data_IF_628194338982
#
_entry.id   IF_628194338982
#
_cell.length_a   1.000
_cell.length_b   1.000
_cell.length_c   1.000
_cell.angle_alpha   90.00
_cell.angle_beta   90.00
_cell.angle_gamma   90.00
#
_symmetry.space_group_name_H-M   'P 1'
#
loop_
_entity.id
_entity.type
_entity.pdbx_description
1 polymer ?
#
# COMPACT_ATOMS: atom_id res chain seq x y z
N UNK A 1 7.59 11.50 -12.04
CA UNK A 1 6.93 10.60 -13.01
C UNK A 1 5.21 10.42 -13.13
N UNK A 2 4.83 10.47 -14.00
CA UNK A 2 3.53 10.31 -14.46
C UNK A 2 2.95 8.46 -13.49
N UNK A 3 1.84 8.47 -12.91
CA UNK A 3 1.25 7.16 -12.30
C UNK A 3 1.03 6.05 -13.68
N UNK A 4 1.65 5.08 -13.90
CA UNK A 4 1.36 3.86 -14.98
C UNK A 4 0.60 2.65 -14.38
N UNK A 5 -0.82 2.96 -14.33
CA UNK A 5 -1.45 1.77 -13.84
C UNK A 5 -1.75 0.35 -14.72
N UNK A 6 -1.05 0.72 -15.82
CA UNK A 6 -1.14 -0.58 -17.04
C UNK A 6 0.29 -1.44 -16.81
N UNK A 7 1.16 -0.94 -16.42
CA UNK A 7 2.24 -1.87 -15.96
C UNK A 7 2.41 -2.18 -14.39
N UNK A 8 2.15 -3.26 -14.71
CA UNK A 8 2.39 -3.96 -12.69
C UNK A 8 3.28 -3.64 -11.99
N UNK A 9 4.46 -2.98 -12.80
CA UNK A 9 6.04 -2.86 -12.26
C UNK A 9 5.91 -1.22 -11.88
N UNK A 10 6.19 -1.23 -10.55
CA UNK A 10 6.51 0.12 -9.74
C UNK A 10 7.67 0.96 -9.64
N UNK A 11 7.73 2.25 -9.78
CA UNK A 11 9.26 2.77 -10.25
C UNK A 11 9.37 2.74 -8.51
N UNK A 12 10.99 2.13 -8.21
CA UNK A 12 11.65 2.12 -7.24
C UNK A 12 11.65 3.76 -6.89
N UNK A 13 11.40 3.59 -5.28
CA UNK A 13 11.64 5.19 -4.39
C UNK A 13 13.25 6.09 -4.66
N UNK A 14 14.37 5.01 -5.38
CA UNK A 14 15.44 5.61 -5.41
C UNK A 14 15.09 6.49 -6.53
N UNK A 15 14.61 6.08 -7.62
CA UNK A 15 14.47 6.87 -9.01
C UNK A 15 13.27 7.74 -9.08
N UNK A 16 12.50 7.72 -7.97
CA UNK A 16 11.02 8.53 -7.88
C UNK A 16 11.20 9.44 -7.07
N UNK A 17 11.91 9.87 -5.92
CA UNK A 17 11.73 10.70 -5.14
C UNK A 17 13.49 10.89 -4.83
N UNK A 18 14.45 10.72 -5.57
CA UNK A 18 15.63 10.91 -5.21
C UNK A 18 16.84 10.90 -3.65
N UNK A 19 15.68 9.63 -3.54
CA UNK A 19 16.31 9.58 -1.82
C UNK A 19 17.51 8.75 -2.03
N UNK A 20 18.10 8.89 -0.63
CA UNK A 20 19.59 8.50 -0.24
C UNK A 20 18.58 7.00 0.28
N UNK A 21 19.80 6.15 0.43
CA UNK A 21 19.93 4.88 1.47
C UNK A 21 21.27 5.12 2.64
N UNK A 22 21.64 6.13 2.23
CA UNK A 22 22.52 5.67 3.92
C UNK A 22 23.76 7.42 3.75
N UNK A 23 24.24 7.92 4.50
CA UNK A 23 25.11 8.72 4.24
C UNK A 23 26.13 8.46 5.54
N UNK A 24 27.07 8.78 5.24
CA UNK A 24 28.60 8.54 6.03
C UNK A 24 29.22 10.09 6.06
N UNK A 25 29.18 11.05 7.28
CA UNK A 25 29.71 12.19 6.88
C UNK A 25 29.01 12.87 7.89
N UNK A 26 29.54 14.63 8.11
CA UNK A 26 28.76 15.59 8.81
C UNK A 26 27.73 15.68 8.77
N UNK A 27 26.71 16.37 9.62
CA UNK A 27 25.44 16.99 8.86
C UNK A 27 25.71 17.98 8.38
N UNK A 28 26.63 19.18 8.82
CA UNK A 28 27.12 19.99 7.67
C UNK A 28 27.17 19.66 6.23
N UNK A 29 27.77 18.90 5.90
CA UNK A 29 28.40 18.14 4.58
C UNK A 29 26.72 17.59 3.90
N UNK A 30 25.91 16.72 4.85
CA UNK A 30 24.89 16.35 4.40
C UNK A 30 23.77 17.37 3.69
N UNK A 31 23.83 18.23 4.68
CA UNK A 31 23.14 19.84 3.99
C UNK A 31 23.34 20.34 2.77
N UNK A 32 24.84 20.82 2.60
CA UNK A 32 25.99 20.96 1.45
C UNK A 32 25.25 20.35 -0.06
N UNK A 33 25.58 19.08 0.48
CA UNK A 33 25.58 18.25 -1.04
C UNK A 33 23.80 17.92 -1.27
N UNK A 34 22.97 17.83 -0.33
CA UNK A 34 21.38 17.89 -0.74
C UNK A 34 21.04 19.35 -1.30
N UNK A 35 21.13 20.60 -0.76
CA UNK A 35 21.24 21.65 -1.63
C UNK A 35 21.59 21.94 -2.81
N UNK A 36 23.43 21.35 -3.00
CA UNK A 36 23.86 21.18 -4.63
C UNK A 36 23.05 20.12 -5.27
N UNK A 37 22.27 19.60 -4.70
CA UNK A 37 21.63 17.77 -5.80
C UNK A 37 23.19 17.21 -5.79
N UNK A 38 23.87 17.19 -4.66
CA UNK A 38 24.93 16.05 -5.23
C UNK A 38 25.03 14.59 -4.53
N UNK A 39 23.93 14.64 -3.70
CA UNK A 39 23.53 13.41 -3.27
C UNK A 39 23.59 12.16 -3.60
N UNK A 40 24.46 11.61 -3.97
CA UNK A 40 24.40 10.16 -4.72
C UNK A 40 23.95 8.93 -3.81
N UNK A 41 22.83 7.99 -4.47
CA UNK A 41 22.57 6.67 -3.58
C UNK A 41 24.11 5.85 -3.28
N UNK A 42 24.26 5.43 -2.10
CA UNK A 42 25.02 4.63 -1.99
C UNK A 42 25.26 3.23 -3.43
N UNK A 43 26.52 3.10 -4.06
CA UNK A 43 26.14 2.03 -5.01
C UNK A 43 26.24 0.76 -4.23
N UNK A 44 26.89 0.30 -3.30
CA UNK A 44 26.83 -0.36 -1.96
C UNK A 44 25.24 -0.87 -1.35
N UNK A 45 25.80 -2.22 -2.02
CA UNK A 45 24.76 -3.30 -1.25
C UNK A 45 23.28 -3.21 -0.73
N UNK A 46 23.16 -3.74 -0.94
CA UNK A 46 21.74 -4.57 -0.67
C UNK A 46 21.60 -3.98 1.04
N UNK A 47 21.64 -2.98 1.82
CA UNK A 47 21.71 -2.85 3.32
C UNK A 47 19.99 -2.52 3.64
N UNK A 48 19.06 -3.81 4.12
CA UNK A 48 18.38 -3.01 5.00
C UNK A 48 17.81 -3.54 5.77
N UNK A 49 18.19 -2.11 6.78
CA UNK A 49 17.81 -2.08 7.99
C UNK A 49 17.14 -2.71 9.01
N UNK A 50 16.00 -2.42 8.14
CA UNK A 50 14.65 -2.87 9.24
C UNK A 50 13.92 -4.43 8.93
N UNK A 51 13.79 -4.30 7.43
CA UNK A 51 12.47 -5.36 6.60
C UNK A 51 12.68 -5.93 5.27
N UNK A 52 12.40 -6.43 4.76
CA UNK A 52 12.46 -6.93 3.52
C UNK A 52 11.59 -6.30 2.61
N UNK A 53 11.37 -6.00 1.15
CA UNK A 53 10.54 -4.84 0.09
C UNK A 53 9.19 -5.75 0.50
N UNK A 54 9.25 -6.88 0.39
CA UNK A 54 7.86 -7.76 0.16
C UNK A 54 7.18 -7.83 1.56
N UNK A 55 8.23 -8.13 2.38
CA UNK A 55 7.38 -7.62 3.90
C UNK A 55 6.27 -6.82 3.95
N UNK A 56 7.12 -5.79 4.08
CA UNK A 56 6.33 -4.43 3.92
C UNK A 56 5.12 -4.29 3.08
N UNK A 57 5.08 -4.74 1.53
CA UNK A 57 4.10 -4.93 0.57
C UNK A 57 3.21 -5.35 1.41
N UNK A 58 3.31 -6.61 1.43
CA UNK A 58 2.72 -7.81 1.98
C UNK A 58 1.64 -7.68 3.02
N UNK A 59 2.53 -6.71 3.88
CA UNK A 59 1.83 -6.39 5.37
C UNK A 59 0.69 -5.36 5.09
N UNK A 60 0.59 -4.90 4.46
CA UNK A 60 -0.16 -3.70 3.70
C UNK A 60 -1.58 -3.86 3.31
N UNK A 61 -1.16 -5.64 2.05
CA UNK A 61 -2.62 -6.04 1.77
C UNK A 61 -3.17 -7.00 2.74
N UNK A 62 -2.46 -7.29 3.70
CA UNK A 62 -3.00 -8.33 5.30
C UNK A 62 -3.67 -7.48 5.85
N UNK A 63 -3.68 -6.22 5.69
CA UNK A 63 -4.93 -5.36 6.11
C UNK A 63 -5.80 -5.27 5.78
N UNK A 64 -6.52 -5.97 4.24
CA UNK A 64 -7.58 -6.00 3.65
C UNK A 64 -8.57 -7.25 3.77
N UNK A 65 -9.63 -7.09 4.52
CA UNK A 65 -10.06 -8.14 5.15
C UNK A 65 -11.08 -9.48 4.31
N UNK A 66 -10.75 -9.32 3.17
CA UNK A 66 -11.68 -10.10 2.74
C UNK A 66 -10.90 -10.54 0.95
N UNK A 67 -9.59 -10.89 1.04
CA UNK A 67 -8.78 -10.55 -0.33
C UNK A 67 -7.87 -12.12 0.29
N UNK A 68 -7.55 -13.15 -1.30
CA UNK A 68 -6.66 -14.08 -0.61
C UNK A 68 -4.80 -13.14 -1.37
N UNK A 69 -3.91 -13.42 -0.84
CA UNK A 69 -2.54 -13.16 -0.79
C UNK A 69 -1.45 -14.58 -1.12
N UNK A 70 -1.66 -14.59 -2.25
CA UNK A 70 -0.30 -15.70 -2.52
C UNK A 70 0.68 -15.15 -2.57
N UNK A 71 1.89 -15.75 -1.66
CA UNK A 71 3.10 -15.89 -1.76
C UNK A 71 3.72 -16.86 -2.52
N UNK A 72 4.80 -16.17 -4.08
CA UNK A 72 4.67 -17.16 -4.81
C UNK A 72 6.48 -17.12 -4.75
N UNK A 73 7.04 -18.20 -3.91
CA UNK A 73 8.50 -18.83 -3.48
C UNK A 73 8.34 -19.29 -2.71
N UNK A 74 9.81 -19.62 -1.94
CA UNK A 74 10.31 -20.76 -0.93
C UNK A 74 9.56 -20.29 0.49
N UNK A 75 9.27 -21.44 1.53
CA UNK A 75 8.45 -21.42 2.40
C UNK A 75 9.21 -20.35 3.34
N UNK A 76 10.08 -20.09 3.59
CA UNK A 76 11.08 -19.15 3.96
C UNK A 76 10.45 -17.78 3.72
N UNK A 77 10.05 -17.12 3.04
CA UNK A 77 10.09 -16.39 2.35
C UNK A 77 8.48 -16.32 3.30
N UNK A 78 7.63 -16.98 2.75
CA UNK A 78 6.35 -17.19 2.91
C UNK A 78 5.62 -17.01 4.52
N UNK A 79 6.92 -18.09 5.24
CA UNK A 79 6.60 -17.77 6.90
C UNK A 79 6.85 -16.43 7.28
N UNK A 80 8.28 -15.94 7.09
CA UNK A 80 8.76 -14.28 7.19
C UNK A 80 7.15 -13.63 6.87
N UNK A 81 6.86 -13.30 6.21
CA UNK A 81 5.70 -12.45 5.38
C UNK A 81 4.58 -12.71 6.17
N UNK A 82 4.15 -14.49 6.33
CA UNK A 82 3.00 -14.75 7.10
C UNK A 82 3.26 -13.93 8.60
N UNK A 83 3.56 -13.69 8.97
CA UNK A 83 3.04 -12.89 10.85
C UNK A 83 2.36 -11.50 10.58
N UNK A 84 2.64 -10.98 9.31
CA UNK A 84 2.10 -9.86 9.42
C UNK A 84 0.19 -9.63 8.74
N UNK A 85 0.11 -10.97 8.18
CA UNK A 85 -1.39 -11.43 8.40
C UNK A 85 -1.73 -11.99 9.60
N UNK A 86 -1.21 -12.60 10.53
CA UNK A 86 -1.36 -13.22 11.55
C UNK A 86 -1.27 -12.24 12.44
N UNK A 87 -0.69 -10.88 12.70
CA UNK A 87 -1.22 -9.39 14.02
C UNK A 87 -2.09 -8.93 12.80
N UNK A 88 -2.70 -8.84 11.58
CA UNK A 88 -3.78 -8.56 11.19
C UNK A 88 -5.20 -8.94 11.81
N UNK A 89 -5.22 -10.47 11.49
CA UNK A 89 -6.39 -11.17 12.37
C UNK A 89 -6.41 -10.97 13.77
N UNK A 90 -5.19 -10.48 14.32
CA UNK A 90 -5.43 -10.72 15.76
C UNK A 90 -5.92 -9.09 16.25
N UNK A 91 -5.56 -8.52 15.50
CA UNK A 91 -5.74 -6.99 15.51
C UNK A 91 -7.58 -6.91 15.27
N UNK A 92 -7.78 -7.44 14.07
CA UNK A 92 -9.25 -7.44 13.45
C UNK A 92 -10.13 -8.08 14.66
N UNK A 93 -9.55 -9.19 15.16
CA UNK A 93 -10.33 -9.92 16.24
C UNK A 93 -10.82 -9.29 17.77
N UNK A 94 -9.57 -8.07 17.84
CA UNK A 94 -9.32 -7.43 19.04
C UNK A 94 -10.75 -6.25 18.84
N UNK A 95 -11.25 -5.92 17.33
CA UNK A 95 -12.35 -4.81 17.36
C UNK A 95 -13.34 -5.70 17.22
N UNK A 96 -13.67 -7.07 17.42
CA UNK A 96 -14.78 -7.57 17.33
C UNK A 96 -15.09 -7.89 15.68
N UNK A 97 -14.48 -7.45 14.70
CA UNK A 97 -14.38 -7.64 13.32
C UNK A 97 -13.56 -8.81 12.72
N UNK A 98 -15.07 -10.14 12.07
CA UNK A 98 -14.15 -10.85 11.10
C UNK A 98 -13.04 -10.59 10.31
N UNK A 99 -11.87 -11.18 9.50
CA UNK A 99 -10.96 -11.13 8.95
C UNK A 99 -10.90 -12.55 8.01
N UNK A 100 -11.84 -12.46 6.67
CA UNK A 100 -11.67 -13.70 6.27
C UNK A 100 -10.27 -13.92 5.22
N UNK A 101 -9.36 -12.93 4.95
CA UNK A 101 -7.96 -13.06 4.69
C UNK A 101 -7.43 -13.74 4.46
N UNK A 102 -7.09 -14.20 3.33
CA UNK A 102 -6.06 -15.66 3.50
C UNK A 102 -4.54 -15.29 3.16
N UNK A 103 -3.88 -15.98 3.55
CA UNK A 103 -2.39 -16.27 3.35
C UNK A 103 -2.00 -17.68 2.86
N UNK A 104 -1.46 -17.33 1.79
CA UNK A 104 -1.04 -18.89 0.67
C UNK A 104 0.38 -18.73 0.10
N UNK A 105 1.35 -19.82 0.92
CA UNK A 105 2.75 -19.70 0.35
C UNK A 105 2.81 -20.80 -0.66
N UNK A 106 3.35 -20.98 -1.68
CA UNK A 106 3.50 -21.67 -3.04
C UNK A 106 4.50 -22.97 -2.80
N UNK A 107 5.60 -22.33 -1.65
CA UNK A 107 6.42 -23.49 -0.97
C UNK A 107 7.38 -23.76 -2.23
N UNK A 108 7.89 -22.57 -3.00
CA UNK A 108 8.88 -23.27 -4.40
C UNK A 108 9.98 -23.78 -3.76
N UNK A 109 10.47 -25.12 -4.38
CA UNK A 109 11.48 -25.73 -4.03
C UNK A 109 12.37 -25.41 -5.26
N UNK A 110 13.78 -26.83 -4.99
CA UNK A 110 14.95 -26.56 -5.78
C UNK A 110 14.71 -27.00 -7.80
N UNK A 111 13.57 -27.86 -7.67
CA UNK A 111 12.95 -28.00 -9.66
C UNK A 111 12.08 -27.13 -9.79
N UNK A 112 11.09 -26.88 -9.14
CA UNK A 112 10.83 -25.23 -9.56
C UNK A 112 11.05 -24.04 -9.55
N UNK A 113 12.63 -24.52 -9.39
CA UNK A 113 13.72 -22.80 -9.76
C UNK A 113 14.32 -23.21 -11.02
N UNK A 114 14.53 -24.89 -11.32
CA UNK A 114 15.18 -25.33 -12.54
C UNK A 114 14.20 -24.89 -13.65
N UNK A 115 13.23 -25.59 -13.52
CA UNK A 115 12.51 -26.14 -14.76
C UNK A 115 11.03 -24.68 -14.41
N UNK A 116 10.52 -23.77 -13.46
CA UNK A 116 9.97 -23.00 -13.43
C UNK A 116 8.58 -23.72 -12.67
N UNK A 117 7.54 -22.97 -11.87
CA UNK A 117 6.37 -23.38 -11.23
C UNK A 117 4.90 -23.02 -12.05
N UNK A 118 5.33 -22.26 -13.36
CA UNK A 118 3.65 -21.84 -14.03
C UNK A 118 2.40 -22.84 -13.55
N UNK A 119 2.68 -23.74 -13.78
CA UNK A 119 1.41 -24.57 -14.03
C UNK A 119 1.20 -24.68 -12.18
N UNK A 120 2.09 -25.39 -11.49
CA UNK A 120 1.41 -25.23 -9.93
C UNK A 120 1.29 -23.78 -9.61
N UNK A 121 1.83 -22.67 -9.79
CA UNK A 121 1.25 -21.44 -9.19
C UNK A 121 -0.41 -21.07 -9.84
N UNK A 122 -0.79 -21.58 -11.32
CA UNK A 122 -2.29 -21.36 -11.82
C UNK A 122 -2.89 -22.21 -11.25
N UNK A 123 -2.60 -23.26 -10.86
CA UNK A 123 -3.32 -23.98 -9.70
C UNK A 123 -3.52 -23.90 -8.49
N UNK A 124 -2.58 -23.59 -7.90
CA UNK A 124 -2.88 -22.64 -6.41
C UNK A 124 -4.17 -21.66 -7.15
N UNK A 125 -3.87 -20.77 -7.57
CA UNK A 125 -4.74 -19.49 -7.97
C UNK A 125 -6.15 -20.30 -7.64
N UNK A 126 -6.24 -21.18 -8.41
CA UNK A 126 -7.98 -21.57 -9.22
C UNK A 126 -8.12 -21.94 -7.71
N UNK A 127 -7.36 -22.92 -7.07
CA UNK A 127 -7.81 -23.80 -6.15
C UNK A 127 -8.19 -22.77 -4.74
N UNK A 128 -7.49 -21.57 -4.37
CA UNK A 128 -7.30 -20.59 -3.67
C UNK A 128 -8.75 -20.27 -3.90
N UNK A 129 -9.23 -19.60 -5.36
CA UNK A 129 -10.46 -19.26 -5.50
C UNK A 129 -11.76 -20.55 -5.16
N UNK A 130 -11.57 -21.16 -5.40
CA UNK A 130 -12.33 -22.40 -5.49
C UNK A 130 -13.00 -22.55 -3.89
N UNK A 131 -12.27 -22.46 -2.92
CA UNK A 131 -11.59 -23.11 -1.68
C UNK A 131 -12.33 -21.72 -0.84
N UNK A 132 -11.60 -20.96 -0.84
CA UNK A 132 -11.87 -19.72 0.11
C UNK A 132 -12.95 -18.50 -0.83
N UNK A 133 -13.23 -18.36 -2.11
CA UNK A 133 -14.09 -17.35 -2.68
C UNK A 133 -13.32 -15.60 -1.81
N UNK A 134 -12.16 -15.21 -2.10
CA UNK A 134 -11.94 -14.04 -1.96
C UNK A 134 -13.06 -12.93 -2.61
N UNK A 135 -12.57 -11.72 -2.10
CA UNK A 135 -13.11 -10.53 -3.45
C UNK A 135 -12.00 -10.24 -4.30
N UNK A 136 -10.72 -10.65 -3.86
CA UNK A 136 -10.02 -9.88 -4.89
C UNK A 136 -8.08 -11.18 -4.59
N UNK A 137 -7.34 -11.38 -5.88
CA UNK A 137 -6.76 -12.14 -5.13
C UNK A 137 -5.06 -11.91 -5.52
N UNK A 138 -4.27 -11.41 -4.61
CA UNK A 138 -2.76 -10.50 -4.98
C UNK A 138 -1.87 -11.86 -4.96
N UNK A 139 -1.31 -12.01 -6.07
CA UNK A 139 -0.08 -12.62 -6.35
C UNK A 139 1.28 -12.01 -6.20
N UNK A 140 2.03 -12.34 -5.30
CA UNK A 140 3.24 -11.76 -4.95
C UNK A 140 4.59 -12.65 -5.90
N UNK A 141 5.37 -11.94 -5.92
CA UNK A 141 6.67 -12.68 -6.40
C UNK A 141 7.26 -12.43 -4.94
N UNK A 142 8.45 -13.17 -5.03
CA UNK A 142 10.09 -13.29 -4.45
C UNK A 142 11.20 -13.05 -5.14
N UNK A 143 12.25 -13.06 -4.31
CA UNK A 143 13.86 -12.86 -4.88
C UNK A 143 13.77 -14.53 -5.58
N UNK A 144 12.90 -15.36 -5.26
CA UNK A 144 13.71 -16.50 -6.37
C UNK A 144 13.13 -16.53 -7.69
N UNK A 145 11.66 -15.97 -7.28
CA UNK A 145 10.83 -16.28 -8.88
C UNK A 145 11.45 -15.11 -9.98
N UNK A 146 11.92 -13.69 -8.96
CA UNK A 146 12.30 -12.62 -9.89
C UNK A 146 13.84 -13.33 -10.55
N UNK A 147 14.61 -13.45 -10.17
CA UNK A 147 15.49 -14.25 -10.35
C UNK A 147 15.75 -15.34 -11.41
N UNK A 148 15.08 -16.32 -11.69
CA UNK A 148 14.76 -16.86 -12.66
C UNK A 148 13.88 -16.73 -13.39
N UNK A 149 13.41 -15.40 -13.50
CA UNK A 149 12.64 -14.68 -14.17
C UNK A 149 11.17 -14.89 -14.86
N UNK A 150 10.52 -15.52 -13.66
CA UNK A 150 9.03 -16.29 -13.96
C UNK A 150 8.18 -15.38 -14.00
N UNK A 151 7.46 -15.35 -15.12
CA UNK A 151 6.35 -14.16 -15.70
C UNK A 151 5.09 -14.15 -15.03
N UNK A 152 5.05 -13.87 -13.85
CA UNK A 152 3.62 -13.93 -13.17
C UNK A 152 2.58 -13.34 -13.56
N UNK A 153 2.64 -11.89 -14.69
CA UNK A 153 1.67 -11.22 -15.24
C UNK A 153 0.92 -12.02 -16.12
N UNK A 154 1.96 -12.96 -17.23
CA UNK A 154 0.88 -13.63 -18.08
C UNK A 154 0.27 -14.86 -17.26
N UNK A 155 0.81 -15.53 -16.31
CA UNK A 155 0.04 -16.89 -15.28
C UNK A 155 -1.35 -16.14 -14.43
N UNK A 156 -1.55 -14.23 -13.81
CA UNK A 156 -1.89 -14.01 -13.99
C UNK A 156 -3.63 -13.46 -14.65
N UNK A 157 -2.82 -13.62 -16.28
CA UNK A 157 -3.57 -12.87 -17.30
C UNK A 157 -4.42 -14.43 -17.43
N UNK A 158 -3.76 -15.16 -18.14
CA UNK A 158 -4.52 -16.32 -17.84
C UNK A 158 -5.31 -17.14 -17.27
N UNK A 159 -5.32 -16.53 -16.09
CA UNK A 159 -6.47 -17.37 -15.35
C UNK A 159 -7.35 -16.35 -15.16
N UNK A 160 -7.59 -14.92 -15.46
CA UNK A 160 -8.76 -14.24 -15.51
C UNK A 160 -9.79 -14.22 -16.09
N UNK A 161 -10.35 -15.51 -17.36
CA UNK A 161 -11.21 -15.68 -17.60
C UNK A 161 -11.92 -17.04 -16.99
N UNK A 162 -11.10 -17.46 -15.94
CA UNK A 162 -12.04 -18.82 -14.71
C UNK A 162 -12.47 -17.89 -13.79
N UNK A 163 -11.78 -16.74 -13.17
CA UNK A 163 -12.09 -15.86 -11.88
C UNK A 163 -12.55 -14.71 -12.04
N UNK A 164 -13.92 -14.86 -11.57
CA UNK A 164 -15.30 -13.69 -11.57
C UNK A 164 -14.20 -12.32 -10.57
N UNK A 165 -13.46 -12.62 -9.82
CA UNK A 165 -12.79 -11.68 -8.89
C UNK A 165 -11.21 -10.95 -9.56
N UNK A 166 -10.98 -9.67 -8.89
CA UNK A 166 -9.78 -9.01 -9.58
C UNK A 166 -8.53 -9.88 -9.44
N UNK A 167 -7.89 -10.63 -9.92
CA UNK A 167 -6.30 -11.18 -9.63
C UNK A 167 -5.29 -10.16 -10.33
N UNK A 168 -4.43 -9.74 -9.25
CA UNK A 168 -3.00 -8.49 -9.63
C UNK A 168 -2.23 -9.37 -9.45
N UNK A 169 -1.05 -9.45 -10.12
CA UNK A 169 0.44 -9.43 -9.80
C UNK A 169 0.94 -8.53 -9.42
N UNK A 170 1.99 -8.61 -7.87
CA UNK A 170 2.30 -7.92 -7.17
C UNK A 170 4.07 -8.12 -7.21
N UNK A 171 4.84 -7.31 -7.94
CA UNK A 171 5.66 -7.12 -7.96
C UNK A 171 7.09 -7.01 -6.98
N UNK A 172 7.43 -7.76 -5.86
CA UNK A 172 7.83 -7.15 -4.29
C UNK A 172 8.89 -7.83 -4.20
N UNK A 173 10.11 -8.33 -4.97
CA UNK A 173 11.07 -8.58 -4.78
C UNK A 173 11.70 -7.81 -4.07
N UNK A 174 12.77 -8.18 -2.97
CA UNK A 174 13.30 -8.01 -2.02
C UNK A 174 14.65 -6.87 -2.61
N UNK A 175 15.01 -7.36 -3.81
CA UNK A 175 16.47 -6.97 -4.25
C UNK A 175 15.95 -5.68 -5.19
N UNK A 176 14.85 -5.64 -5.66
CA UNK A 176 14.08 -4.30 -6.37
C UNK A 176 15.02 -2.90 -6.13
N UNK A 177 14.86 -3.05 -4.73
CA UNK A 177 14.93 -1.29 -4.30
C UNK A 177 15.36 -1.64 -2.97
N UNK A 178 16.99 -1.12 -2.71
CA UNK A 178 16.88 -0.84 -1.15
C UNK A 178 16.51 -0.05 0.06
N UNK A 179 15.23 0.51 -0.47
CA UNK A 179 14.33 1.35 0.40
C UNK A 179 12.98 0.38 0.60
N UNK A 180 12.83 -0.27 1.56
CA UNK A 180 12.18 -1.33 1.81
C UNK A 180 10.70 -0.51 2.06
N UNK A 181 10.46 0.86 2.09
CA UNK A 181 9.05 1.47 2.33
C UNK A 181 9.04 1.93 0.60
N UNK A 182 9.72 1.25 -0.47
CA UNK A 182 9.01 0.91 -1.60
C UNK A 182 7.54 -0.30 -2.01
N UNK A 183 8.16 -0.76 -0.76
CA UNK A 183 6.86 -1.95 -0.75
C UNK A 183 5.49 -1.12 -0.58
N UNK A 184 4.92 -0.22 0.50
CA UNK A 184 4.29 0.54 0.43
C UNK A 184 3.43 1.46 -1.12
N UNK A 185 4.49 1.55 -1.53
CA UNK A 185 3.75 2.02 -3.44
C UNK A 185 3.12 0.95 -4.15
N UNK A 186 4.21 -0.14 -3.78
CA UNK A 186 3.53 -1.39 -4.64
C UNK A 186 2.49 -1.95 -4.28
N UNK A 187 2.22 -2.10 -2.73
CA UNK A 187 0.78 -2.11 -2.62
C UNK A 187 -0.31 -1.54 -3.09
N UNK A 188 0.09 -0.12 -2.64
CA UNK A 188 -0.93 0.82 -2.98
C UNK A 188 -1.04 0.82 -4.58
N UNK A 189 -0.03 0.27 -5.36
CA UNK A 189 -0.40 0.78 -6.66
C UNK A 189 -0.90 -0.73 -7.13
N UNK A 190 -1.28 -2.17 -6.66
CA UNK A 190 -1.57 -3.26 -7.08
C UNK A 190 -3.51 -3.17 -6.61
N UNK A 191 -3.73 -2.17 -5.34
CA UNK A 191 -4.93 -1.77 -5.10
C UNK A 191 -5.51 -0.70 -5.99
N UNK A 192 -4.75 -0.01 -6.57
CA UNK A 192 -5.24 1.13 -7.46
C UNK A 192 -5.55 0.46 -8.48
N UNK A 193 -4.74 -0.67 -9.53
CA UNK A 193 -4.95 -1.54 -10.43
C UNK A 193 -6.11 -2.04 -10.72
N UNK A 194 -6.18 -2.95 -9.30
CA UNK A 194 -7.09 -4.31 -9.58
C UNK A 194 -8.53 -3.73 -8.64
N UNK A 195 -8.26 -2.39 -7.48
CA UNK A 195 -9.91 -2.26 -6.91
C UNK A 195 -10.80 -1.59 -6.94
N UNK A 196 -9.50 0.00 -7.45
CA UNK A 196 -10.16 1.09 -7.28
C UNK A 196 -10.51 1.60 -8.31
N UNK A 197 -12.11 1.90 -8.39
CA UNK A 197 -12.92 1.62 -9.49
C UNK A 197 -13.15 3.24 -10.11
N UNK A 198 -13.54 3.49 -11.53
CA UNK A 198 -14.01 5.11 -11.62
C UNK A 198 -14.86 5.45 -10.87
N UNK A 199 -15.03 6.78 -10.22
CA UNK A 199 -15.98 7.06 -9.42
C UNK A 199 -17.34 7.08 -10.72
N UNK A 200 -18.69 6.72 -9.86
CA UNK A 200 -19.75 6.62 -10.26
C UNK A 200 -20.09 7.84 -10.89
N UNK A 201 -20.92 8.70 -11.98
CA UNK A 201 -21.30 10.20 -12.01
C UNK A 201 -22.17 10.75 -11.09
N UNK A 202 -21.69 11.98 -11.14
CA UNK A 202 -22.21 13.11 -9.56
C UNK A 202 -22.62 12.17 -8.25
N UNK A 203 -21.51 10.94 -7.79
CA UNK A 203 -21.64 10.85 -6.73
C UNK A 203 -19.96 11.47 -5.73
N UNK A 204 -20.57 12.76 -5.21
CA UNK A 204 -19.54 12.70 -4.35
C UNK A 204 -19.27 12.30 -2.73
N UNK A 205 -18.89 11.86 -1.85
CA UNK A 205 -19.08 11.30 -0.71
C UNK A 205 -18.79 12.52 0.13
N UNK A 206 -18.73 12.49 1.49
CA UNK A 206 -18.35 13.27 3.00
C UNK A 206 -17.01 12.27 3.21
N UNK A 207 -16.40 11.12 2.45
CA UNK A 207 -15.69 10.50 2.64
C UNK A 207 -14.11 11.15 2.90
N UNK A 208 -13.33 10.89 3.79
CA UNK A 208 -12.01 11.20 3.36
C UNK A 208 -10.93 10.00 3.95
N UNK A 209 -10.02 9.50 2.67
CA UNK A 209 -8.82 8.56 2.77
C UNK A 209 -8.31 8.87 3.78
N UNK A 210 -8.05 8.07 4.57
CA UNK A 210 -6.90 8.16 5.56
C UNK A 210 -6.13 6.70 5.22
N UNK A 211 -4.43 7.27 4.82
CA UNK A 211 -3.61 6.16 5.05
C UNK A 211 -2.84 6.08 6.15
N UNK A 212 -2.15 5.30 6.46
CA UNK A 212 -1.08 5.16 7.66
C UNK A 212 -1.20 5.86 9.09
N UNK A 213 -2.81 5.54 9.02
CA UNK A 213 -2.85 5.61 10.72
C UNK A 213 -3.24 4.74 11.89
N UNK A 214 -2.59 5.60 13.17
CA UNK A 214 -2.41 4.30 14.41
C UNK A 214 -3.62 3.90 14.58
N UNK A 215 -4.53 2.42 15.22
CA UNK A 215 -5.19 1.76 15.01
C UNK A 215 -6.13 2.47 16.29
N UNK A 216 -4.56 2.73 17.02
CA UNK A 216 -4.97 3.40 18.98
C UNK A 216 -5.91 4.85 18.69
N UNK A 217 -5.19 5.40 17.78
CA UNK A 217 -6.19 6.98 17.38
C UNK A 217 -7.17 6.90 16.80
N UNK A 218 -7.88 5.55 16.30
CA UNK A 218 -8.92 5.39 15.17
C UNK A 218 -10.23 6.14 15.71
N UNK A 219 -10.56 6.05 17.17
CA UNK A 219 -12.00 6.07 17.52
C UNK A 219 -12.08 8.07 18.07
N UNK A 220 -11.21 8.04 18.41
CA UNK A 220 -10.89 10.00 18.57
C UNK A 220 -10.54 10.49 17.21
N UNK A 221 -10.27 9.96 16.03
CA UNK A 221 -10.11 10.69 14.89
C UNK A 221 -11.57 10.71 14.34
N UNK A 222 -12.04 9.25 14.93
CA UNK A 222 -13.65 9.07 13.43
C UNK A 222 -14.44 10.66 14.42
N UNK A 223 -14.14 10.29 15.79
CA UNK A 223 -15.10 11.38 16.78
C UNK A 223 -14.92 12.64 16.14
N UNK A 224 -13.48 13.38 15.83
CA UNK A 224 -13.40 14.15 15.98
C UNK A 224 -13.48 15.02 14.42
N UNK A 225 -13.66 14.06 13.27
CA UNK A 225 -13.85 13.93 12.06
C UNK A 225 -15.22 14.19 11.85
N UNK A 226 -16.11 14.08 12.73
CA UNK A 226 -17.74 13.65 12.42
C UNK A 226 -18.44 15.21 12.60
N UNK A 227 -17.32 16.34 13.45
CA UNK A 227 -17.30 18.18 13.82
C UNK A 227 -17.43 18.65 12.65
N UNK A 228 -16.31 17.76 11.38
CA UNK A 228 -16.38 18.69 10.36
C UNK A 228 -17.75 17.86 9.18
N UNK A 229 -18.38 17.14 9.65
CA UNK A 229 -18.96 16.73 8.53
C UNK A 229 -18.26 15.80 7.66
N UNK A 230 -17.09 14.99 8.43
CA UNK A 230 -16.29 14.31 7.24
C UNK A 230 -15.72 12.56 8.28
N UNK A 231 -16.20 11.69 7.23
CA UNK A 231 -16.66 10.27 6.91
C UNK A 231 -14.94 9.31 7.28
N UNK A 232 -13.97 9.48 7.81
CA UNK A 232 -12.97 8.85 7.71
C UNK A 232 -12.63 7.07 7.27
N UNK A 233 -12.18 7.05 6.13
CA UNK A 233 -11.93 5.50 5.56
C UNK A 233 -10.81 5.20 6.09
N UNK A 234 -10.31 4.39 7.06
CA UNK A 234 -8.80 4.04 6.98
C UNK A 234 -8.22 3.15 6.22
N UNK A 235 -6.87 3.07 5.69
CA UNK A 235 -6.72 2.37 4.71
C UNK A 235 -5.14 1.66 5.34
N UNK A 236 -4.99 0.73 5.08
CA UNK A 236 -5.39 -0.73 4.86
C UNK A 236 -6.03 -1.33 6.03
N UNK A 237 -6.52 -0.79 7.19
CA UNK A 237 -6.99 -1.75 8.51
C UNK A 237 -8.35 -1.71 8.70
N UNK A 238 -8.58 -3.57 8.60
CA UNK A 238 -9.59 -3.95 8.47
C UNK A 238 -10.83 -3.18 7.25
N UNK A 239 -9.91 -3.18 6.13
CA UNK A 239 -10.76 -2.43 5.16
C UNK A 239 -11.47 -3.69 4.01
N UNK A 240 -12.60 -3.43 3.51
CA UNK A 240 -13.17 -4.36 2.69
C UNK A 240 -12.37 -3.88 1.02
N UNK A 241 -12.68 -5.21 -0.04
CA UNK A 241 -12.73 -4.71 -1.20
C UNK A 241 -13.58 -3.49 -1.64
N UNK A 242 -15.08 -3.96 -1.34
CA UNK A 242 -15.75 -2.82 -1.73
C UNK A 242 -15.21 -1.11 -0.90
N UNK A 243 -15.08 -1.31 0.11
CA UNK A 243 -14.62 0.18 0.68
C UNK A 243 -13.76 0.92 -0.89
N UNK A 244 -12.39 -0.20 -0.67
CA UNK A 244 -11.53 0.46 -0.67
C UNK A 244 -11.82 0.55 -2.55
N UNK A 245 -12.86 -0.13 -3.00
CA UNK A 245 -13.31 0.36 -4.67
C UNK A 245 -14.06 1.73 -4.59
N UNK A 246 -14.46 2.53 -3.70
CA UNK A 246 -14.55 3.81 -3.94
C UNK A 246 -14.25 4.49 -3.11
N UNK A 247 -12.53 4.44 -3.31
CA UNK A 247 -11.88 5.45 -3.00
C UNK A 247 -11.83 7.14 -3.64
N UNK A 248 -12.03 6.49 -4.93
CA UNK A 248 -12.26 7.70 -6.33
C UNK A 248 -13.36 8.83 -5.71
N UNK A 249 -14.36 8.26 -4.97
CA UNK A 249 -15.60 8.89 -4.59
C UNK A 249 -14.99 9.94 -3.19
N UNK A 250 -14.21 9.73 -2.26
CA UNK A 250 -14.12 10.57 -1.77
C UNK A 250 -13.46 12.10 -1.88
N UNK A 251 -14.00 13.24 -0.50
CA UNK A 251 -13.74 14.28 -0.83
C UNK A 251 -12.56 14.73 -1.14
N UNK A 252 -11.25 14.42 -0.08
CA UNK A 252 -10.24 13.96 -0.27
C UNK A 252 -9.29 12.57 0.20
N UNK A 253 -7.94 12.60 -0.05
CA UNK A 253 -6.76 12.20 0.53
C UNK A 253 -5.98 12.74 1.57
N UNK A 254 -5.73 11.68 3.04
CA UNK A 254 -4.51 12.29 3.88
C UNK A 254 -4.18 11.09 4.09
N UNK A 255 -2.48 11.38 4.68
CA UNK A 255 -1.61 10.52 5.03
C UNK A 255 -1.13 10.96 6.18
N UNK A 256 -0.77 10.45 7.28
CA UNK A 256 0.41 10.31 8.87
C UNK A 256 1.40 10.93 7.85
N UNK A 257 1.65 9.62 7.26
CA UNK A 257 3.40 9.71 6.77
C UNK A 257 3.17 9.99 5.56
N UNK A 258 4.14 11.23 5.23
CA UNK A 258 3.63 11.70 3.59
C UNK A 258 5.04 10.85 2.50
N UNK A 259 5.57 10.79 3.44
CA UNK A 259 6.83 9.29 2.61
C UNK A 259 5.95 7.88 2.24
N UNK A 260 4.88 6.99 3.46
CA UNK A 260 4.30 6.01 3.26
C UNK A 260 3.67 6.18 2.26
N UNK A 261 2.46 7.25 2.38
CA UNK A 261 0.94 7.23 1.87
C UNK A 261 1.27 7.97 0.63
N UNK A 262 2.01 9.00 -0.04
CA UNK A 262 2.25 9.84 -1.30
C UNK A 262 1.82 9.25 -2.56
N UNK A 263 2.08 7.74 -2.56
CA UNK A 263 1.75 6.97 -4.03
C UNK A 263 0.48 6.93 -4.05
N UNK A 264 -0.47 6.82 -3.01
CA UNK A 264 -2.05 6.62 -2.75
C UNK A 264 -2.43 7.65 -3.30
N UNK A 265 -2.16 9.01 -3.18
CA UNK A 265 -2.63 10.41 -2.84
C UNK A 265 -2.78 10.54 -4.19
N UNK A 266 -1.16 10.55 -4.56
CA UNK A 266 -0.93 11.16 -5.58
C UNK A 266 -1.76 10.31 -7.00
N UNK A 267 -1.83 8.76 -7.14
CA UNK A 267 -2.46 8.31 -7.53
C UNK A 267 -3.89 8.74 -7.72
N UNK A 268 -4.56 8.43 -6.49
CA UNK A 268 -6.28 9.16 -6.85
C UNK A 268 -5.86 10.97 -7.17
N UNK A 269 -4.97 11.30 -6.97
CA UNK A 269 -5.42 13.04 -7.45
C UNK A 269 -5.15 12.56 -8.79
N UNK A 270 -4.06 12.28 -9.81
CA UNK A 270 -3.81 12.10 -11.11
C UNK A 270 -4.94 11.41 -11.40
N UNK A 271 -5.49 10.21 -11.03
CA UNK A 271 -5.99 9.70 -12.03
C UNK A 271 -7.97 9.88 -12.01
N UNK A 272 -8.12 10.30 -10.52
CA UNK A 272 -9.92 10.74 -10.54
C UNK A 272 -9.90 12.08 -9.65
N UNK A 273 -8.86 12.74 -9.60
CA UNK A 273 -9.18 14.26 -9.36
C UNK A 273 -9.52 14.21 -7.56
N UNK A 274 -9.14 13.29 -6.93
CA UNK A 274 -9.66 13.29 -5.54
C UNK A 274 -8.39 13.92 -4.31
N UNK A 275 -8.33 15.12 -4.12
CA UNK A 275 -7.14 16.03 -3.75
C UNK A 275 -6.62 15.50 -2.66
N UNK A 276 -4.82 15.52 -2.59
CA UNK A 276 -4.42 14.69 -1.82
C UNK A 276 -3.72 15.76 -0.62
N UNK A 277 -3.77 15.93 0.66
CA UNK A 277 -3.22 16.61 1.22
C UNK A 277 -1.75 16.44 1.82
N UNK A 278 -1.05 17.55 1.27
CA UNK A 278 0.21 16.77 1.21
C UNK A 278 1.03 17.06 2.84
N UNK A 279 0.24 17.28 3.90
CA UNK A 279 1.08 17.43 5.23
C UNK A 279 2.26 16.95 5.62
N UNK A 280 3.27 18.03 5.34
CA UNK A 280 4.95 17.23 5.66
C UNK A 280 4.65 16.77 7.34
N UNK A 281 4.10 17.07 8.57
CA UNK A 281 4.14 16.61 9.90
C UNK A 281 3.15 17.14 10.42
N UNK A 282 2.05 16.30 10.86
CA UNK A 282 1.18 16.64 11.82
C UNK A 282 1.66 16.15 13.35
N UNK A 283 2.62 16.05 13.58
CA UNK A 283 3.15 16.15 15.08
C UNK A 283 3.77 17.39 15.28
N UNK A 284 2.75 17.19 16.80
CA UNK A 284 2.86 18.83 17.80
C UNK A 284 1.53 19.34 17.58
N UNK A 285 1.33 20.46 18.39
CA UNK A 285 0.02 21.31 18.48
C UNK A 285 0.25 22.26 16.82
N UNK A 286 1.61 23.09 16.54
CA UNK A 286 1.41 23.46 15.24
C UNK A 286 1.59 22.31 14.09
N UNK A 287 1.81 21.53 14.08
CA UNK A 287 1.78 20.67 12.93
C UNK A 287 0.38 20.21 12.97
N UNK A 288 -0.18 19.80 14.03
CA UNK A 288 -1.56 18.78 13.77
C UNK A 288 -2.80 20.40 13.36
N UNK A 289 -2.84 21.17 14.01
CA UNK A 289 -3.04 22.12 13.49
C UNK A 289 -3.48 22.68 12.15
N UNK A 290 -1.75 22.90 11.73
CA UNK A 290 -1.29 23.35 9.98
C UNK A 290 -2.38 22.01 9.65
N UNK A 291 -2.02 20.63 9.54
CA UNK A 291 -2.71 19.18 8.83
C UNK A 291 -4.25 19.36 8.93
N UNK A 292 -5.23 20.21 9.77
CA UNK A 292 -6.19 20.46 9.76
C UNK A 292 -7.18 21.43 9.22
N UNK A 293 -6.53 22.47 9.35
CA UNK A 293 -6.66 23.65 8.16
C UNK A 293 -6.30 23.24 6.98
N UNK A 294 -5.05 22.81 6.60
CA UNK A 294 -5.20 21.59 4.93
C UNK A 294 -5.94 21.15 4.73
N UNK A 295 -6.90 20.28 5.81
CA UNK A 295 -7.96 19.46 4.99
C UNK A 295 -9.02 20.51 4.96
N UNK A 296 -9.45 21.88 5.84
CA UNK A 296 -10.37 22.27 5.90
C UNK A 296 -10.63 22.90 4.22
N UNK A 297 -9.33 23.43 4.01
CA UNK A 297 -9.29 23.82 2.89
C UNK A 297 -9.85 23.30 1.20
N UNK A 298 -9.03 21.91 1.50
CA UNK A 298 -9.49 21.03 0.44
C UNK A 298 -11.12 20.86 0.86
N UNK A 299 -11.87 20.14 1.73
CA UNK A 299 -13.28 19.89 1.89
C UNK A 299 -14.00 20.72 1.91
N UNK A 300 -13.44 22.09 2.07
CA UNK A 300 -14.42 23.62 1.97
C UNK A 300 -15.07 23.34 3.35
N UNK A 301 -14.32 23.20 4.44
CA UNK A 301 -14.96 23.07 5.91
C UNK A 301 -13.78 23.91 7.10
N UNK A 302 -12.94 25.37 6.40
CA UNK A 302 -12.29 25.84 7.28
C UNK A 302 -12.95 26.66 8.36
N UNK A 303 -14.22 26.71 8.57
CA UNK A 303 -14.91 27.25 9.54
C UNK A 303 -15.00 26.46 10.90
N UNK A 304 -15.40 25.25 10.88
CA UNK A 304 -15.74 24.08 11.62
C UNK A 304 -14.22 23.58 12.06
N UNK A 305 -12.86 23.59 11.19
CA UNK A 305 -12.10 23.29 11.83
C UNK A 305 -11.05 24.84 12.51
N UNK A 306 -11.59 25.77 12.31
CA UNK A 306 -11.09 26.61 12.45
C UNK A 306 -11.91 27.22 14.18
N UNK A 307 -12.92 27.05 14.69
CA UNK A 307 -13.56 27.00 15.49
C UNK A 307 -13.45 25.54 16.64
N UNK A 308 -13.10 24.45 15.71
CA UNK A 308 -12.45 23.38 17.20
C UNK A 308 -11.12 23.42 17.18
N UNK A 309 -10.31 24.20 16.34
CA UNK A 309 -8.67 24.57 16.95
C UNK A 309 -9.03 25.63 18.05
N UNK A 310 -10.03 26.38 18.07
CA UNK A 310 -9.58 27.72 19.19
C UNK A 310 -10.46 27.26 20.74
N UNK A 311 -11.00 26.19 20.46
CA UNK A 311 -11.55 25.40 21.20
C UNK A 311 -10.57 24.43 22.05
#
# INVERSE_FOLDING_TARGET
MAINLSNSNVAVRENRIGSITGYIGSLKDLAEKSECGTLKGCARCFSQSSTCLSLCGLSQLAGIRDVAIIHHGPSGCSVTSSNSYYMSKVMSKKRGVTSDTVYVGTDMNEKDTIFGSTEALRKIILETYRRYKPKAIFVSSSCATGIIGEDIDSIVDDVKDEIEVPVVAVHCEGFKSKIWATGFDISDHAVMQAIVQKPRPGVKTNKINFKNFFESARPEIIEMFKQFDLDPVFLYCNSTVEELSHLSESIATTCICGTLGNYLGNALEEKYGVPYVRSINQCGITGFETWLREIGKVTHREDKIEKYIQE
#
